data_IF_611242410759
#
_entry.id   IF_611242410759
#
_cell.length_a   1.000
_cell.length_b   1.000
_cell.length_c   1.000
_cell.angle_alpha   90.00
_cell.angle_beta   90.00
_cell.angle_gamma   90.00
#
_symmetry.space_group_name_H-M   'P 1'
#
loop_
_entity.id
_entity.type
_entity.pdbx_description
1 polymer ?
#
# COMPACT_ATOMS: atom_id res chain seq x y z
N UNK A 1 -27.31 4.51 5.01
CA UNK A 1 -26.21 3.50 5.29
C UNK A 1 -26.33 3.23 4.14
N UNK A 2 -25.45 2.88 2.92
CA UNK A 2 -25.03 2.82 1.38
C UNK A 2 -23.66 1.49 1.91
N UNK A 3 -24.31 0.48 1.83
CA UNK A 3 -23.20 -0.97 1.95
C UNK A 3 -23.28 -1.09 0.18
N UNK A 4 -21.92 -1.56 -0.28
CA UNK A 4 -21.40 -1.70 -1.87
C UNK A 4 -20.58 -2.88 -1.45
N UNK A 5 -21.23 -4.47 -1.89
CA UNK A 5 -20.81 -4.96 -1.62
C UNK A 5 -19.72 -5.45 -3.41
N UNK A 6 -18.80 -5.75 -3.06
CA UNK A 6 -18.07 -6.51 -4.57
C UNK A 6 -17.17 -7.42 -4.33
N UNK A 7 -17.88 -8.52 -4.42
CA UNK A 7 -16.83 -9.88 -4.77
C UNK A 7 -16.71 -10.33 -6.31
N UNK A 8 -14.93 -10.54 -6.76
CA UNK A 8 -14.63 -10.42 -8.03
C UNK A 8 -13.64 -11.36 -8.19
N UNK A 9 -13.76 -12.70 -8.75
CA UNK A 9 -13.08 -13.66 -9.22
C UNK A 9 -12.24 -13.30 -10.54
N UNK A 10 -11.21 -13.02 -10.38
CA UNK A 10 -10.51 -12.44 -12.14
C UNK A 10 -8.69 -13.00 -12.28
N UNK A 11 -8.77 -13.65 -12.74
CA UNK A 11 -7.34 -14.40 -13.34
C UNK A 11 -6.48 -13.08 -14.17
N UNK A 12 -5.13 -12.91 -13.49
CA UNK A 12 -4.24 -11.58 -12.90
C UNK A 12 -3.41 -12.07 -13.79
N UNK A 13 -2.76 -11.76 -15.14
CA UNK A 13 -1.36 -11.93 -16.03
C UNK A 13 -1.07 -10.82 -15.98
N UNK A 14 0.30 -10.84 -15.32
CA UNK A 14 1.59 -9.43 -15.02
C UNK A 14 2.54 -10.25 -15.59
N UNK A 15 3.25 -9.25 -16.46
CA UNK A 15 4.49 -9.70 -16.92
C UNK A 15 5.66 -8.83 -15.99
N UNK A 16 6.59 -8.81 -15.14
CA UNK A 16 7.31 -8.49 -14.32
C UNK A 16 8.74 -8.41 -14.98
N UNK A 17 9.38 -7.15 -15.11
CA UNK A 17 10.93 -7.19 -15.95
C UNK A 17 11.70 -6.39 -15.06
N UNK A 18 12.51 -6.90 -14.78
CA UNK A 18 13.82 -6.65 -14.41
C UNK A 18 14.97 -5.95 -15.03
N UNK A 19 15.33 -5.04 -15.55
CA UNK A 19 16.62 -4.69 -16.59
C UNK A 19 17.32 -3.69 -15.57
N UNK A 20 19.04 -3.95 -15.80
CA UNK A 20 19.86 -3.30 -15.42
C UNK A 20 20.53 -3.08 -16.17
N UNK A 21 20.67 -1.85 -16.85
CA UNK A 21 21.45 -1.07 -17.45
C UNK A 21 22.82 -0.45 -16.82
N UNK A 22 24.16 -0.75 -17.46
CA UNK A 22 25.10 0.12 -16.92
C UNK A 22 26.08 0.53 -18.01
N UNK A 23 26.28 1.37 -17.98
CA UNK A 23 26.96 2.26 -19.22
C UNK A 23 26.63 2.06 -20.34
N UNK A 24 25.36 2.06 -20.73
CA UNK A 24 24.27 1.72 -22.07
C UNK A 24 24.23 -0.09 -22.27
N UNK A 25 25.19 -0.43 -21.52
CA UNK A 25 24.80 -2.14 -21.79
C UNK A 25 24.21 -2.50 -20.87
N UNK A 26 22.62 -3.55 -21.36
CA UNK A 26 22.20 -4.69 -20.41
C UNK A 26 22.90 -5.01 -19.79
N UNK A 27 23.39 -5.07 -18.32
CA UNK A 27 23.97 -6.25 -17.80
C UNK A 27 23.10 -7.35 -16.72
N UNK A 28 21.76 -7.10 -17.00
CA UNK A 28 20.76 -8.43 -16.63
C UNK A 28 19.20 -7.89 -16.89
N UNK A 29 18.81 -8.42 -17.43
CA UNK A 29 17.15 -8.67 -18.55
C UNK A 29 17.01 -9.94 -17.74
N UNK A 30 15.61 -9.72 -16.87
CA UNK A 30 15.19 -10.80 -16.59
C UNK A 30 13.66 -10.36 -16.76
N UNK A 31 12.81 -11.22 -17.64
CA UNK A 31 11.22 -11.23 -17.32
C UNK A 31 10.92 -12.52 -16.55
N UNK A 32 9.57 -12.29 -15.95
CA UNK A 32 8.73 -13.34 -15.70
C UNK A 32 7.11 -13.05 -15.55
N UNK A 33 6.68 -14.20 -16.06
CA UNK A 33 4.86 -13.81 -16.34
C UNK A 33 4.53 -14.36 -14.76
N UNK A 34 3.94 -13.54 -14.70
CA UNK A 34 3.19 -13.94 -13.20
C UNK A 34 1.64 -13.97 -13.30
N UNK A 35 1.10 -15.02 -13.21
CA UNK A 35 -0.06 -15.96 -13.20
C UNK A 35 -0.72 -15.82 -12.44
N UNK A 36 -2.00 -15.42 -11.60
CA UNK A 36 -2.65 -15.57 -10.17
C UNK A 36 -4.41 -16.07 -10.65
N UNK A 37 -4.62 -16.68 -9.83
CA UNK A 37 -5.74 -16.58 -10.08
C UNK A 37 -6.11 -15.62 -8.36
N UNK A 38 -7.30 -14.61 -8.27
CA UNK A 38 -7.33 -13.57 -7.48
C UNK A 38 -8.71 -13.90 -6.94
N UNK A 39 -9.11 -14.24 -5.97
CA UNK A 39 -10.57 -13.83 -4.75
C UNK A 39 -10.25 -12.39 -4.35
N UNK A 40 -11.10 -11.69 -4.22
CA UNK A 40 -11.48 -10.09 -3.49
C UNK A 40 -12.95 -10.26 -2.76
N UNK A 41 -12.82 -9.49 -1.85
CA UNK A 41 -14.04 -9.15 -1.31
C UNK A 41 -13.85 -7.83 -0.55
N UNK A 42 -14.65 -6.72 -1.06
CA UNK A 42 -14.84 -5.52 -0.51
C UNK A 42 -16.08 -5.18 0.06
N UNK A 43 -16.30 -4.63 1.43
CA UNK A 43 -17.46 -4.14 1.85
C UNK A 43 -17.09 -2.85 2.41
N UNK A 44 -18.35 -1.42 1.82
CA UNK A 44 -17.64 -0.25 2.92
C UNK A 44 -18.80 0.19 3.19
N UNK A 45 -18.67 0.58 4.27
CA UNK A 45 -20.67 1.41 4.94
C UNK A 45 -19.55 2.52 5.10
N UNK A 46 -20.59 3.77 4.78
CA UNK A 46 -20.29 5.01 5.17
C UNK A 46 -21.41 5.51 5.30
N UNK A 47 -21.12 6.28 6.07
CA UNK A 47 -22.61 7.11 7.19
C UNK A 47 -22.27 9.07 7.08
N UNK A 48 -20.94 9.81 6.53
CA UNK A 48 -20.41 10.50 6.40
C UNK A 48 -19.44 10.47 6.04
N UNK A 49 -18.58 11.81 5.77
CA UNK A 49 -17.05 11.98 5.30
C UNK A 49 -15.70 11.59 6.44
N UNK A 50 -16.22 11.59 7.67
CA UNK A 50 -16.05 11.44 8.90
C UNK A 50 -16.15 10.08 9.63
N UNK A 51 -17.33 8.96 9.49
CA UNK A 51 -17.52 8.18 9.37
C UNK A 51 -18.15 7.14 8.66
N UNK A 52 -17.09 6.26 8.22
CA UNK A 52 -16.78 4.91 7.36
C UNK A 52 -16.04 3.90 7.78
N UNK A 53 -16.45 2.72 7.18
CA UNK A 53 -15.76 1.71 7.52
C UNK A 53 -15.70 0.91 6.60
N UNK A 54 -14.26 0.43 6.10
CA UNK A 54 -13.97 -0.22 4.57
C UNK A 54 -13.24 -1.64 5.18
N UNK A 55 -13.46 -2.79 5.01
CA UNK A 55 -12.92 -3.45 5.17
C UNK A 55 -12.64 -4.71 3.41
N UNK A 56 -11.26 -5.02 3.09
CA UNK A 56 -10.76 -5.21 2.15
C UNK A 56 -9.95 -7.07 2.04
N UNK A 57 -10.01 -7.72 1.36
CA UNK A 57 -9.80 -9.63 2.02
C UNK A 57 -9.57 -9.90 0.63
N UNK A 58 -8.44 -10.01 -0.19
CA UNK A 58 -7.85 -10.72 -0.68
C UNK A 58 -7.34 -11.46 -0.95
N UNK A 59 -7.03 -12.75 -1.59
CA UNK A 59 -6.35 -14.23 -2.05
C UNK A 59 -5.98 -14.52 -2.88
N UNK A 60 -4.79 -14.79 -3.32
CA UNK A 60 -4.01 -14.62 -4.71
C UNK A 60 -3.39 -16.06 -4.25
N UNK A 61 -3.54 -17.36 -5.66
CA UNK A 61 -2.88 -18.37 -6.17
C UNK A 61 -2.10 -18.20 -7.06
N UNK A 62 -0.95 -18.08 -6.74
CA UNK A 62 -0.02 -19.05 -8.25
C UNK A 62 -0.03 -20.27 -8.17
N UNK A 63 -0.69 -20.87 -9.39
CA UNK A 63 -1.24 -22.31 -9.55
C UNK A 63 0.31 -23.34 -10.02
N UNK A 64 1.58 -22.53 -9.98
CA UNK A 64 2.49 -23.50 -10.64
C UNK A 64 3.10 -22.95 -11.86
N UNK A 65 4.26 -23.56 -12.10
CA UNK A 65 4.80 -22.47 -13.37
C UNK A 65 4.14 -23.57 -14.93
N UNK A 66 4.67 -23.06 -15.94
CA UNK A 66 4.53 -23.32 -17.35
C UNK A 66 3.12 -23.00 -17.84
N UNK A 67 1.97 -22.38 -17.55
CA UNK A 67 1.39 -21.28 -18.53
C UNK A 67 1.57 -20.35 -19.36
N UNK A 68 2.48 -19.99 -18.92
CA UNK A 68 3.11 -18.86 -20.01
C UNK A 68 4.77 -19.17 -20.55
N UNK A 69 4.95 -18.50 -21.22
CA UNK A 69 6.32 -18.43 -21.67
C UNK A 69 7.30 -18.37 -20.64
N UNK A 70 6.94 -17.28 -19.33
CA UNK A 70 7.90 -16.88 -18.83
C UNK A 70 7.98 -17.10 -17.49
N UNK A 71 7.04 -17.82 -17.15
CA UNK A 71 6.23 -18.54 -15.87
C UNK A 71 6.79 -19.67 -15.47
N UNK A 72 8.00 -20.00 -15.12
CA UNK A 72 8.75 -20.69 -14.60
C UNK A 72 9.51 -20.13 -13.28
N UNK A 73 9.89 -21.44 -12.11
CA UNK A 73 10.84 -21.03 -11.24
C UNK A 73 11.89 -20.36 -11.69
N UNK A 74 12.79 -20.85 -12.79
CA UNK A 74 13.40 -20.41 -12.95
C UNK A 74 13.71 -19.03 -13.39
N UNK A 75 12.76 -18.16 -14.12
CA UNK A 75 12.40 -16.78 -14.26
C UNK A 75 12.05 -16.04 -12.55
N UNK A 76 11.48 -16.71 -12.27
CA UNK A 76 11.06 -15.85 -10.98
C UNK A 76 12.40 -15.76 -9.80
N UNK A 77 13.30 -16.66 -9.78
CA UNK A 77 14.48 -16.75 -8.90
C UNK A 77 15.54 -15.93 -9.69
N UNK A 78 15.43 -15.63 -11.04
CA UNK A 78 16.32 -14.90 -11.53
C UNK A 78 16.11 -13.61 -11.28
N UNK A 79 14.81 -13.08 -11.07
CA UNK A 79 14.33 -11.64 -10.42
C UNK A 79 14.35 -12.00 -8.70
N UNK A 80 14.00 -12.96 -8.23
CA UNK A 80 14.16 -12.77 -6.48
C UNK A 80 14.49 -14.04 -6.20
N UNK A 81 15.90 -14.45 -5.92
CA UNK A 81 16.15 -15.76 -5.55
C UNK A 81 15.41 -16.69 -4.37
N UNK A 82 15.19 -17.61 -4.32
CA UNK A 82 14.18 -18.71 -3.72
C UNK A 82 12.66 -18.82 -3.84
N UNK A 83 12.36 -17.59 -4.53
CA UNK A 83 10.36 -17.48 -5.16
C UNK A 83 10.32 -19.17 -6.13
N UNK A 84 8.79 -19.13 -6.22
CA UNK A 84 8.58 -20.02 -6.41
C UNK A 84 7.18 -19.69 -7.26
N UNK A 85 6.76 -20.65 -8.48
CA UNK A 85 5.90 -19.99 -9.55
C UNK A 85 4.27 -20.52 -8.66
N UNK A 86 4.59 -21.89 -7.61
CA UNK A 86 3.33 -21.92 -6.69
C UNK A 86 3.68 -21.91 -5.20
N UNK A 87 2.93 -20.91 -5.19
CA UNK A 87 2.47 -20.01 -3.89
C UNK A 87 1.21 -19.41 -3.35
N UNK A 88 1.00 -19.16 -2.29
CA UNK A 88 0.01 -18.47 -1.82
C UNK A 88 -0.23 -17.29 -0.98
N UNK A 89 -0.64 -16.30 -1.11
CA UNK A 89 -0.84 -15.15 -0.30
C UNK A 89 -2.59 -14.68 0.03
N UNK A 90 -2.70 -14.42 0.67
CA UNK A 90 -3.95 -13.11 1.45
C UNK A 90 -3.66 -11.90 2.28
N UNK A 91 -4.80 -10.63 1.61
CA UNK A 91 -3.91 -9.43 2.24
C UNK A 91 -5.11 -9.35 2.84
N UNK A 92 -5.47 -8.59 4.20
CA UNK A 92 -6.58 -7.84 4.28
C UNK A 92 -5.82 -6.56 4.72
N UNK A 93 -7.27 -5.24 4.48
CA UNK A 93 -6.93 -4.13 4.88
C UNK A 93 -8.85 -4.16 6.14
N UNK A 94 -8.63 -3.15 6.93
CA UNK A 94 -9.01 -2.88 7.63
C UNK A 94 -9.47 -1.37 7.61
N UNK A 95 -9.97 -0.84 7.46
CA UNK A 95 -9.61 1.04 7.97
C UNK A 95 -11.50 1.83 8.59
N UNK A 96 -11.32 2.51 9.24
CA UNK A 96 -12.55 2.59 10.01
C UNK A 96 -12.30 4.39 10.22
N UNK A 97 -12.77 5.36 9.94
CA UNK A 97 -12.93 6.90 10.55
C UNK A 97 -14.39 6.71 11.31
N UNK A 98 -13.83 7.86 12.16
CA UNK A 98 -15.00 7.63 13.84
C UNK A 98 -14.99 9.21 14.25
N UNK A 99 -15.78 9.64 14.51
CA UNK A 99 -15.79 10.85 15.78
C UNK A 99 -15.48 10.37 17.30
N UNK A 100 -14.45 10.66 17.62
CA UNK A 100 -14.41 10.30 19.34
C UNK A 100 -15.08 11.81 19.86
N UNK A 101 -15.42 12.77 19.59
CA UNK A 101 -16.29 13.80 20.07
C UNK A 101 -16.99 14.56 18.68
N UNK A 102 -17.55 15.56 19.03
CA UNK A 102 -18.34 16.53 18.15
C UNK A 102 -17.01 16.77 17.31
N UNK A 103 -16.08 17.10 17.53
CA UNK A 103 -15.15 17.98 17.05
C UNK A 103 -13.58 17.42 16.32
N UNK A 104 -13.56 15.83 17.35
CA UNK A 104 -12.52 15.42 16.81
C UNK A 104 -12.38 13.78 16.27
N UNK A 105 -11.88 13.62 15.19
CA UNK A 105 -12.29 12.17 14.46
C UNK A 105 -10.86 11.62 14.98
N UNK A 106 -10.99 9.95 14.93
CA UNK A 106 -9.70 9.19 14.61
C UNK A 106 -9.75 8.37 13.79
N UNK A 107 -8.63 7.96 12.91
CA UNK A 107 -8.73 7.21 11.50
C UNK A 107 -7.77 6.23 11.91
N UNK A 108 -8.45 4.99 11.75
CA UNK A 108 -7.63 3.97 12.05
C UNK A 108 -7.38 3.09 11.06
N UNK A 109 -6.53 2.42 10.07
CA UNK A 109 -5.78 1.37 9.23
C UNK A 109 -5.02 0.59 9.50
N UNK A 110 -5.86 -1.13 9.77
CA UNK A 110 -4.94 -2.26 9.75
C UNK A 110 -4.11 -2.84 8.44
N UNK A 111 -3.67 -2.91 8.10
CA UNK A 111 -2.85 -3.90 6.68
C UNK A 111 -2.19 -5.21 7.48
N UNK A 112 -2.84 -6.59 6.63
CA UNK A 112 -2.22 -7.68 6.96
C UNK A 112 -1.61 -8.33 5.51
N UNK A 113 -0.40 -8.99 5.92
CA UNK A 113 -0.36 -9.78 4.60
C UNK A 113 0.27 -10.96 5.22
N UNK A 114 -0.32 -12.24 4.68
CA UNK A 114 0.49 -13.67 4.96
C UNK A 114 0.58 -14.58 3.66
N UNK A 115 1.81 -15.35 3.27
CA UNK A 115 2.37 -15.73 2.37
C UNK A 115 2.90 -17.10 2.55
N UNK A 116 2.58 -18.17 2.31
CA UNK A 116 3.16 -19.65 2.13
C UNK A 116 4.70 -20.05 1.74
N UNK A 117 4.51 -18.89 0.72
CA UNK A 117 6.38 -18.96 0.08
C UNK A 117 6.96 -17.29 0.01
N UNK A 118 8.32 -17.03 -0.38
CA UNK A 118 8.62 -16.34 -0.83
C UNK A 118 7.95 -15.77 -2.24
N UNK A 119 8.13 -14.16 -1.91
CA UNK A 119 6.85 -13.69 -3.12
C UNK A 119 7.96 -13.00 -4.16
N UNK A 120 7.29 -12.41 -5.59
CA UNK A 120 7.99 -11.67 -6.40
C UNK A 120 8.03 -10.59 -5.86
N UNK A 121 8.62 -9.30 -5.84
CA UNK A 121 8.74 -7.70 -5.38
C UNK A 121 7.39 -6.60 -5.70
N UNK A 122 6.86 -7.37 -6.68
CA UNK A 122 5.46 -7.08 -6.64
C UNK A 122 4.15 -7.30 -6.05
N UNK A 123 4.36 -8.47 -5.78
CA UNK A 123 3.59 -9.30 -4.72
C UNK A 123 3.57 -8.67 -3.13
N UNK A 124 5.13 -8.28 -2.80
CA UNK A 124 5.48 -8.25 -1.36
C UNK A 124 4.50 -6.95 -0.74
N UNK A 125 4.41 -6.80 0.70
CA UNK A 125 4.02 -5.80 1.61
C UNK A 125 4.94 -5.19 1.53
N UNK A 126 5.10 -4.19 1.17
CA UNK A 126 5.99 -2.57 1.39
C UNK A 126 5.91 -2.05 2.47
N UNK A 127 7.37 -1.71 3.39
CA UNK A 127 7.18 -0.92 4.46
C UNK A 127 8.01 0.43 4.42
N UNK A 128 7.22 1.32 4.58
CA UNK A 128 7.91 2.84 3.95
C UNK A 128 7.48 3.40 3.30
N UNK A 129 6.82 5.10 3.33
CA UNK A 129 6.18 5.85 1.91
C UNK A 129 5.30 6.15 2.58
N UNK A 130 4.70 6.71 1.95
CA UNK A 130 3.15 7.67 1.91
C UNK A 130 2.07 6.68 2.41
N UNK A 131 1.78 5.80 1.69
CA UNK A 131 0.56 4.95 2.20
C UNK A 131 0.84 3.98 3.06
N UNK A 132 2.14 3.62 4.03
CA UNK A 132 2.39 2.47 4.37
C UNK A 132 3.15 3.05 6.01
N UNK A 133 3.99 3.31 6.17
CA UNK A 133 4.69 3.93 7.47
C UNK A 133 5.82 5.28 6.59
N UNK A 134 5.20 6.72 7.14
CA UNK A 134 5.11 7.77 6.15
C UNK A 134 6.80 7.74 7.34
N UNK A 135 7.70 8.84 6.87
CA UNK A 135 9.09 9.26 7.17
C UNK A 135 10.38 8.30 6.87
N UNK A 136 9.36 6.77 6.24
CA UNK A 136 10.72 6.55 5.06
C UNK A 136 10.25 6.45 3.86
N UNK A 137 11.51 6.42 3.35
CA UNK A 137 11.86 6.02 1.38
C UNK A 137 10.20 5.06 0.87
N UNK A 138 10.37 4.79 0.31
CA UNK A 138 8.75 4.66 -0.48
C UNK A 138 9.80 2.70 -0.42
N UNK A 139 8.73 2.00 -0.23
CA UNK A 139 9.35 0.46 -0.07
C UNK A 139 10.39 0.65 0.85
N UNK A 140 11.00 0.85 1.36
CA UNK A 140 12.17 0.71 2.71
C UNK A 140 12.64 -0.34 2.76
N UNK A 141 11.29 -1.29 2.90
CA UNK A 141 11.66 -2.95 3.61
C UNK A 141 10.37 -3.40 3.05
N UNK A 142 10.61 -4.69 1.87
CA UNK A 142 9.99 -5.54 1.13
C UNK A 142 9.78 -7.32 2.21
N UNK A 143 8.33 -7.30 2.27
CA UNK A 143 7.88 -8.46 3.32
C UNK A 143 6.88 -8.95 2.49
N UNK A 144 7.55 -10.31 2.56
CA UNK A 144 6.07 -11.53 2.24
C UNK A 144 4.99 -11.34 3.44
N UNK A 145 5.07 -11.87 4.56
CA UNK A 145 4.29 -11.86 5.37
C UNK A 145 5.02 -10.42 6.57
N UNK A 146 3.53 -9.85 6.97
CA UNK A 146 3.50 -8.59 8.04
C UNK A 146 2.41 -8.05 8.10
N UNK A 147 2.49 -6.96 8.75
CA UNK A 147 1.35 -5.72 8.97
C UNK A 147 1.62 -4.40 9.36
N UNK A 148 0.98 -3.67 9.05
CA UNK A 148 0.90 -2.23 8.80
C UNK A 148 -0.58 -1.45 9.97
N UNK A 149 -0.14 -0.83 10.77
CA UNK A 149 -1.01 0.12 11.95
C UNK A 149 -0.68 1.28 11.46
N UNK A 150 -1.20 2.46 11.01
CA UNK A 150 -2.03 4.02 10.65
C UNK A 150 -3.20 4.42 11.69
N UNK A 151 -2.35 4.96 12.55
CA UNK A 151 -3.49 5.88 13.32
C UNK A 151 -3.05 7.59 13.09
N UNK A 152 -4.54 8.25 12.46
CA UNK A 152 -4.34 9.57 12.92
C UNK A 152 -5.95 10.33 13.39
N UNK A 153 -5.15 11.02 13.88
CA UNK A 153 -5.59 11.96 14.80
C UNK A 153 -6.24 13.47 14.55
N UNK A 154 -6.99 14.12 14.33
CA UNK A 154 -7.12 15.67 13.79
C UNK A 154 -8.70 16.49 14.22
N UNK A 155 -8.79 17.20 14.07
CA UNK A 155 -10.21 17.77 14.08
C UNK A 155 -10.74 17.54 13.19
N UNK A 156 -12.29 17.22 13.56
CA UNK A 156 -13.45 16.80 11.76
C UNK A 156 -12.89 17.61 10.66
N UNK A 157 -13.33 17.16 9.56
CA UNK A 157 -13.12 17.56 8.16
C UNK A 157 -13.51 18.67 8.35
N UNK A 158 -12.66 19.95 7.80
CA UNK A 158 -13.64 21.42 7.61
C UNK A 158 -13.99 21.19 6.25
N UNK A 159 -15.42 21.69 6.29
CA UNK A 159 -16.32 21.81 4.74
C UNK A 159 -16.21 23.40 4.10
N UNK A 160 -15.39 23.50 3.18
CA UNK A 160 -16.47 24.47 2.90
C UNK A 160 -16.64 24.57 0.97
N UNK A 161 -16.08 25.83 0.42
CA UNK A 161 -16.55 25.98 -0.88
C UNK A 161 -18.31 25.83 -1.62
N UNK A 162 -18.84 26.17 -2.49
CA UNK A 162 -20.13 26.24 -2.85
C UNK A 162 -20.54 25.15 -3.25
N UNK A 163 -21.84 24.74 -3.67
CA UNK A 163 -22.74 23.29 -3.81
C UNK A 163 -22.16 22.78 -4.77
N UNK A 164 -21.68 23.51 -6.36
CA UNK A 164 -20.99 22.91 -6.90
C UNK A 164 -19.66 22.85 -7.17
N UNK A 165 -18.76 23.31 -5.87
CA UNK A 165 -17.06 23.47 -5.72
C UNK A 165 -17.02 22.70 -4.33
N UNK A 166 -17.70 21.92 -3.86
CA UNK A 166 -17.48 21.71 -2.23
C UNK A 166 -15.57 21.53 -2.16
N UNK A 167 -15.50 21.74 -1.23
CA UNK A 167 -14.13 21.62 -0.75
C UNK A 167 -14.07 21.32 1.07
N UNK A 168 -13.09 20.51 0.70
CA UNK A 168 -12.69 20.05 2.32
C UNK A 168 -11.17 20.05 2.44
N UNK A 169 -10.98 20.59 4.00
CA UNK A 169 -9.50 19.97 4.82
C UNK A 169 -9.50 19.43 5.87
N UNK A 170 -8.62 18.38 5.64
CA UNK A 170 -8.45 17.56 6.69
C UNK A 170 -6.78 17.81 7.37
N UNK A 171 -6.82 18.37 8.65
CA UNK A 171 -5.46 18.18 9.14
C UNK A 171 -5.58 16.96 10.66
N UNK A 172 -4.10 16.15 10.48
CA UNK A 172 -4.16 15.11 11.92
C UNK A 172 -2.27 15.57 11.88
N UNK A 173 -2.32 14.79 13.40
CA UNK A 173 -1.17 14.18 13.60
C UNK A 173 -1.53 12.59 13.32
N UNK A 174 -0.50 12.02 13.27
CA UNK A 174 -0.21 10.22 13.05
C UNK A 174 0.64 9.59 13.77
N UNK A 175 0.45 8.85 13.82
CA UNK A 175 1.31 7.74 14.18
C UNK A 175 1.45 5.94 13.24
N UNK A 176 2.55 5.82 12.43
CA UNK A 176 2.12 4.25 11.67
C UNK A 176 3.63 4.46 12.67
N UNK A 177 2.79 2.38 12.12
CA UNK A 177 4.04 1.21 12.92
C UNK A 177 3.90 0.00 11.92
N UNK A 178 4.93 -0.57 11.59
CA UNK A 178 4.26 -2.16 10.78
C UNK A 178 6.06 -2.92 11.42
N UNK A 179 5.53 -4.23 11.19
CA UNK A 179 6.89 -5.41 11.23
C UNK A 179 6.41 -6.14 9.76
N UNK A 180 7.74 -6.37 8.92
CA UNK A 180 7.86 -7.74 7.47
C UNK A 180 8.39 -8.58 7.87
N UNK A 181 8.20 -9.48 7.60
CA UNK A 181 9.49 -11.40 7.65
C UNK A 181 9.43 -11.34 6.04
N UNK A 182 10.77 -11.93 5.57
CA UNK A 182 10.99 -12.41 4.59
C UNK A 182 10.90 -13.81 4.66
N UNK A 183 10.42 -14.60 3.77
CA UNK A 183 10.33 -16.38 3.91
C UNK A 183 11.46 -16.40 3.28
N UNK A 184 12.48 -17.37 3.68
CA UNK A 184 13.55 -18.35 3.00
C UNK A 184 14.69 -17.23 2.83
N UNK A 185 14.76 -16.43 3.69
CA UNK A 185 15.74 -14.99 3.78
C UNK A 185 17.34 -15.61 3.21
N UNK A 186 18.10 -15.17 1.93
CA UNK A 186 19.20 -15.18 1.72
C UNK A 186 20.01 -14.98 2.75
N UNK A 187 21.33 -15.47 2.35
CA UNK A 187 22.61 -14.85 3.03
C UNK A 187 22.98 -13.34 3.07
N UNK A 188 22.66 -12.78 4.20
CA UNK A 188 23.25 -11.01 3.76
C UNK A 188 21.68 -10.41 3.75
N UNK A 189 20.60 -10.83 3.68
CA UNK A 189 19.46 -10.16 3.91
C UNK A 189 18.56 -10.41 4.97
N UNK A 190 18.06 -9.35 5.29
CA UNK A 190 17.67 -8.76 6.57
C UNK A 190 16.02 -10.12 6.57
N UNK A 191 15.90 -10.89 7.75
CA UNK A 191 14.64 -11.88 7.57
C UNK A 191 13.25 -10.85 8.35
N UNK A 192 13.59 -10.07 9.22
CA UNK A 192 12.71 -9.43 9.75
C UNK A 192 13.37 -7.64 9.98
N UNK A 193 11.84 -7.08 9.78
CA UNK A 193 11.85 -5.29 10.23
C UNK A 193 10.57 -5.13 11.03
N UNK A 194 10.96 -3.87 11.78
CA UNK A 194 9.88 -3.06 12.20
C UNK A 194 10.26 -1.73 12.49
N UNK A 195 8.92 -0.94 12.09
CA UNK A 195 9.41 0.33 11.82
C UNK A 195 8.33 1.01 12.41
N UNK A 196 8.40 2.22 12.70
CA UNK A 196 7.46 3.34 13.91
C UNK A 196 8.56 4.77 13.53
N UNK A 197 7.21 5.51 13.42
CA UNK A 197 6.95 6.94 12.93
C UNK A 197 5.80 7.61 13.62
N UNK A 198 6.19 8.90 13.20
CA UNK A 198 5.11 9.97 13.65
C UNK A 198 4.78 10.94 13.07
N UNK A 199 4.53 11.98 12.96
CA UNK A 199 4.82 13.40 12.08
C UNK A 199 2.29 13.98 12.09
N UNK A 200 2.76 14.73 11.19
CA UNK A 200 1.36 15.26 10.77
C UNK A 200 1.38 15.71 9.21
N UNK A 201 0.06 15.55 8.97
CA UNK A 201 -0.49 15.01 7.48
C UNK A 201 -1.55 16.07 6.92
N UNK A 202 -1.98 16.72 6.18
CA UNK A 202 -2.79 17.77 5.80
C UNK A 202 -3.16 16.81 4.08
N UNK A 203 -4.92 16.84 3.88
CA UNK A 203 -5.65 16.59 2.48
C UNK A 203 -6.28 17.64 2.38
N UNK A 204 -6.64 18.31 1.49
CA UNK A 204 -7.40 18.87 0.80
C UNK A 204 -7.49 18.55 -0.47
N UNK A 205 -9.19 18.52 -0.51
CA UNK A 205 -9.62 18.54 -1.81
C UNK A 205 -10.80 19.25 -2.46
N UNK A 206 -10.79 19.69 -3.73
CA UNK A 206 -11.74 20.88 -4.07
C UNK A 206 -13.05 20.15 -5.21
N UNK A 207 -14.19 19.67 -5.11
CA UNK A 207 -14.78 18.59 -5.35
C UNK A 207 -14.15 17.42 -5.98
N UNK A 208 -14.09 16.83 -7.00
CA UNK A 208 -13.79 15.52 -7.31
C UNK A 208 -12.13 16.00 -7.98
N UNK A 209 -12.36 17.18 -8.88
CA UNK A 209 -10.98 17.92 -9.52
C UNK A 209 -9.67 17.88 -8.69
N UNK A 210 -9.27 18.28 -7.71
CA UNK A 210 -8.22 18.15 -6.94
C UNK A 210 -8.20 17.67 -5.62
N UNK A 211 -7.09 16.82 -5.86
CA UNK A 211 -6.48 16.30 -4.73
C UNK A 211 -5.51 16.94 -4.41
N UNK A 212 -5.01 17.30 -2.95
CA UNK A 212 -3.29 17.89 -2.56
C UNK A 212 -3.65 16.84 -1.58
N UNK A 213 -2.41 16.07 -1.33
CA UNK A 213 -1.86 15.70 0.15
C UNK A 213 -0.23 16.36 0.54
N UNK A 214 -0.17 16.55 1.75
CA UNK A 214 0.89 16.68 2.28
C UNK A 214 0.88 16.04 3.56
N UNK A 215 2.56 15.47 4.05
CA UNK A 215 3.17 14.59 5.15
C UNK A 215 4.59 14.68 5.72
N UNK A 216 4.09 15.32 6.64
CA UNK A 216 6.50 15.24 7.16
C UNK A 216 6.27 14.12 8.12
N UNK A 217 6.71 12.95 8.16
CA UNK A 217 7.04 11.91 8.89
C UNK A 217 8.44 12.09 9.99
N UNK A 218 8.46 11.51 10.87
CA UNK A 218 9.55 11.29 11.61
C UNK A 218 10.01 9.73 12.30
N UNK A 219 10.43 9.32 11.98
CA UNK A 219 10.94 7.83 11.86
C UNK A 219 11.33 7.90 13.10
N UNK A 220 10.53 7.30 14.12
CA UNK A 220 11.14 7.00 15.78
C UNK A 220 11.71 5.58 15.96
N UNK A 221 12.06 5.05 15.16
CA UNK A 221 12.94 3.81 14.98
C UNK A 221 12.93 3.20 13.52
N UNK A 222 13.82 2.96 12.98
CA UNK A 222 14.53 2.67 11.98
C UNK A 222 14.36 1.29 11.07
N UNK A 223 14.28 1.39 9.69
CA UNK A 223 14.02 -0.20 9.54
C UNK A 223 15.44 -0.16 9.42
N UNK A 224 15.85 -1.57 9.30
CA UNK A 224 17.17 -2.08 9.63
C UNK A 224 17.43 -1.68 8.39
N UNK A 225 19.00 -1.21 8.33
CA UNK A 225 19.95 -0.94 7.34
C UNK A 225 19.47 0.56 6.96
N UNK A 226 18.02 1.59 7.44
CA UNK A 226 17.99 2.35 6.83
C UNK A 226 18.21 3.61 8.24
N UNK A 227 19.01 4.51 7.43
CA UNK A 227 18.90 5.76 8.32
C UNK A 227 17.31 6.06 9.10
N UNK A 228 17.79 6.47 10.47
CA UNK A 228 16.37 7.45 11.09
C UNK A 228 16.43 8.90 10.21
N UNK A 229 15.43 9.15 9.56
CA UNK A 229 14.87 10.70 8.66
C UNK A 229 14.35 10.82 8.78
N UNK A 230 13.97 11.88 8.06
CA UNK A 230 12.44 12.48 8.27
C UNK A 230 12.00 12.99 6.74
N UNK A 231 10.75 12.94 6.84
CA UNK A 231 10.72 13.00 4.78
C UNK A 231 9.03 13.51 4.76
N UNK A 232 9.36 14.30 3.99
CA UNK A 232 8.25 15.06 3.56
C UNK A 232 7.55 14.31 2.30
N UNK A 233 6.31 14.19 1.92
CA UNK A 233 5.86 13.51 1.56
C UNK A 233 4.50 14.26 0.58
N UNK A 234 4.84 14.86 -1.04
CA UNK A 234 3.79 15.74 -1.52
C UNK A 234 2.94 14.84 -2.34
N UNK A 235 1.92 15.17 -2.94
CA UNK A 235 1.02 14.80 -4.07
C UNK A 235 -0.02 15.80 -4.22
N UNK A 236 0.03 15.53 -5.66
CA UNK A 236 -1.36 16.71 -6.23
C UNK A 236 -1.66 15.61 -7.26
N UNK A 237 -3.20 15.61 -7.30
CA UNK A 237 -3.97 14.98 -8.05
C UNK A 237 -5.13 15.88 -9.15
N UNK A 238 -4.84 16.07 -10.37
CA UNK A 238 -5.93 17.05 -10.99
C UNK A 238 -6.03 16.05 -11.99
N UNK A 239 -7.54 16.11 -12.12
CA UNK A 239 -8.76 15.66 -12.92
C UNK A 239 -9.13 16.86 -14.10
N UNK A 240 -8.68 17.04 -15.40
CA UNK A 240 -9.31 18.25 -15.92
C UNK A 240 -10.49 17.92 -16.63
N UNK A 241 -11.47 18.75 -15.69
CA UNK A 241 -13.33 18.18 -16.18
C UNK A 241 -13.57 18.95 -17.24
N UNK A 242 -14.51 18.22 -18.18
CA UNK A 242 -15.32 19.18 -19.13
C UNK A 242 -16.24 19.73 -18.22
N UNK A 243 -16.82 20.77 -18.41
CA UNK A 243 -17.95 21.43 -17.52
C UNK A 243 -18.94 20.44 -18.16
N UNK A 244 -19.90 19.95 -17.79
CA UNK A 244 -21.37 19.65 -18.15
C UNK A 244 -22.11 20.93 -18.35
N UNK A 245 -22.29 20.58 -19.77
CA UNK A 245 -23.08 22.02 -20.35
C UNK A 245 -24.74 21.77 -19.60
#
# INVERSE_FOLDING_TARGET
MRRIFRSASTSNQQTTNNNLEFAGSSVVASNADLFELHLGFDDLQRTDIDQYQLIKLDSYVGPGGGLTGSNSNSAFQTIRPGTSTDYFYARMMAEQTSLVTHNWQLLYRLTGQVASERLLFSETLGLGGYDTIRGFNQRAFNADTGWLLNLEFGPRTFRGGCKDEPETLRVFSFIDMGTGYVKHPQSGEDAYTYALSTGVGLRYNMSDRLSCRLDYGYALQGIFGAERENRLHFGVTWIPGERPR
#
